data_IF_479436775122
#
_entry.id   IF_479436775122
#
_cell.length_a   1.000
_cell.length_b   1.000
_cell.length_c   1.000
_cell.angle_alpha   90.00
_cell.angle_beta   90.00
_cell.angle_gamma   90.00
#
_symmetry.space_group_name_H-M   'P 1'
#
loop_
_entity.id
_entity.type
_entity.pdbx_description
1 polymer ?
#
# COMPACT_ATOMS: atom_id res chain seq x y z
N UNK A 1 -6.66 -8.06 -3.72
CA UNK A 1 -6.66 -8.60 -5.75
C UNK A 1 -5.10 -8.31 -6.29
N UNK A 2 -4.48 -7.27 -5.76
CA UNK A 2 -3.28 -6.49 -6.72
C UNK A 2 -2.23 -8.23 -6.25
N UNK A 3 -1.90 -8.18 -5.20
CA UNK A 3 -0.53 -9.13 -4.35
C UNK A 3 -0.60 -10.27 -4.62
N UNK A 4 -2.01 -10.41 -3.76
CA UNK A 4 -2.65 -12.20 -3.87
C UNK A 4 -3.00 -13.10 -5.07
N UNK A 5 -3.27 -12.25 -5.61
CA UNK A 5 -4.76 -13.06 -7.12
C UNK A 5 -3.54 -12.36 -8.03
N UNK A 6 -2.76 -10.90 -8.34
CA UNK A 6 -1.92 -10.77 -9.48
C UNK A 6 -2.96 -9.99 -10.78
N UNK A 7 -4.14 -9.49 -10.35
CA UNK A 7 -5.10 -8.47 -10.81
C UNK A 7 -5.67 -7.51 -10.08
N UNK A 8 -5.85 -6.29 -11.24
CA UNK A 8 -5.98 -4.51 -10.78
C UNK A 8 -7.12 -4.69 -11.55
N UNK A 9 -8.20 -4.13 -11.14
CA UNK A 9 -9.39 -3.42 -11.62
C UNK A 9 -8.84 -2.09 -12.47
N UNK A 10 -8.11 -1.83 -11.98
CA UNK A 10 -8.02 -0.35 -12.90
C UNK A 10 -8.85 0.84 -13.03
N UNK A 11 -9.88 0.84 -12.26
CA UNK A 11 -11.01 1.88 -12.28
C UNK A 11 -12.10 1.76 -11.11
N UNK A 12 -11.68 1.73 -9.65
CA UNK A 12 -12.61 1.71 -8.59
C UNK A 12 -13.26 2.73 -8.37
N UNK A 13 -14.24 3.99 -9.38
CA UNK A 13 -14.60 5.04 -9.31
C UNK A 13 -15.72 4.97 -8.33
N UNK A 14 -16.30 6.01 -7.54
CA UNK A 14 -17.19 5.48 -6.18
C UNK A 14 -18.58 5.25 -6.87
N UNK A 15 -18.72 5.39 -8.32
CA UNK A 15 -19.64 4.91 -8.81
C UNK A 15 -19.87 3.46 -9.84
N UNK A 16 -18.66 2.67 -9.34
CA UNK A 16 -18.78 1.23 -9.75
C UNK A 16 -18.67 0.58 -7.84
N UNK A 17 -19.19 1.03 -7.04
CA UNK A 17 -19.01 0.48 -5.67
C UNK A 17 -19.75 0.80 -4.65
N UNK A 18 -20.85 -0.19 -5.01
CA UNK A 18 -21.80 -0.30 -3.80
C UNK A 18 -21.74 -1.02 -2.44
N UNK A 19 -21.86 -0.74 -1.14
CA UNK A 19 -21.71 -1.12 -0.24
C UNK A 19 -23.23 -1.53 0.18
N UNK A 20 -23.19 -2.72 0.26
CA UNK A 20 -24.56 -3.46 0.98
C UNK A 20 -24.38 -4.04 1.84
N UNK A 21 -25.37 -4.38 3.34
CA UNK A 21 -25.67 -5.28 4.42
C UNK A 21 -25.98 -6.41 4.01
N UNK A 22 -24.73 -7.19 4.08
CA UNK A 22 -25.42 -8.67 4.21
C UNK A 22 -26.50 -8.73 4.62
N UNK A 23 -27.03 -9.83 4.20
CA UNK A 23 -28.63 -10.16 5.27
C UNK A 23 -28.02 -11.34 6.32
N UNK A 24 -27.35 -12.09 5.99
CA UNK A 24 -26.84 -13.27 7.27
C UNK A 24 -25.69 -13.09 7.97
N UNK A 25 -25.06 -12.46 7.36
CA UNK A 25 -24.17 -12.13 8.68
C UNK A 25 -23.88 -10.32 9.09
N UNK A 26 -24.67 -9.76 8.56
CA UNK A 26 -24.87 -8.79 9.52
C UNK A 26 -23.80 -7.39 8.67
N UNK A 27 -22.68 -8.26 7.96
CA UNK A 27 -21.29 -7.05 7.70
C UNK A 27 -22.07 -6.57 6.37
N UNK A 28 -20.98 -5.62 6.06
CA UNK A 28 -20.80 -4.38 5.04
C UNK A 28 -20.31 -5.27 4.02
N UNK A 29 -20.55 -5.60 2.97
CA UNK A 29 -20.43 -5.94 2.00
C UNK A 29 -20.14 -5.21 0.67
N UNK A 30 -19.00 -4.98 -0.13
CA UNK A 30 -18.42 -4.12 -1.39
C UNK A 30 -18.70 -5.27 -2.37
N UNK A 31 -19.54 -4.48 -2.51
CA UNK A 31 -20.25 -4.98 -4.66
C UNK A 31 -19.37 -4.39 -5.83
N UNK A 32 -18.71 -4.91 -6.80
CA UNK A 32 -18.19 -3.77 -7.58
C UNK A 32 -18.79 -4.46 -9.09
N UNK A 33 -19.79 -3.13 -9.29
CA UNK A 33 -20.46 -3.37 -10.80
C UNK A 33 -19.79 -3.54 -12.29
N UNK A 34 -18.44 -2.60 -12.23
CA UNK A 34 -18.35 -2.58 -13.54
C UNK A 34 -16.90 -3.66 -13.35
N UNK A 35 -16.99 -4.37 -14.98
CA UNK A 35 -15.46 -5.17 -14.81
C UNK A 35 -14.71 -5.15 -16.41
N UNK A 36 -14.92 -3.85 -16.88
CA UNK A 36 -14.21 -3.87 -17.76
C UNK A 36 -13.33 -3.26 -18.26
N UNK A 37 -12.51 -3.16 -17.19
CA UNK A 37 -11.04 -2.84 -17.24
C UNK A 37 -9.61 -3.56 -16.48
N UNK A 38 -10.16 -4.80 -16.23
CA UNK A 38 -9.57 -5.54 -15.13
C UNK A 38 -8.22 -5.52 -16.18
N UNK A 39 -6.64 -5.51 -15.71
CA UNK A 39 -5.61 -6.24 -16.13
C UNK A 39 -5.11 -7.37 -15.18
N UNK A 40 -4.05 -8.54 -15.65
CA UNK A 40 -3.59 -9.07 -14.99
C UNK A 40 -2.19 -8.23 -14.97
N UNK A 41 -1.17 -8.81 -13.96
CA UNK A 41 -0.09 -8.59 -13.48
C UNK A 41 0.44 -9.92 -13.57
N UNK A 42 1.81 -9.75 -14.69
CA UNK A 42 2.79 -11.00 -14.47
C UNK A 42 3.10 -11.52 -13.29
N UNK A 43 3.42 -12.23 -12.82
CA UNK A 43 3.56 -12.81 -11.63
C UNK A 43 5.15 -12.25 -10.92
N UNK A 44 6.21 -12.31 -12.17
CA UNK A 44 7.47 -11.54 -11.22
C UNK A 44 6.94 -10.24 -11.12
N UNK A 45 6.51 -9.54 -11.98
CA UNK A 45 6.36 -7.94 -11.30
C UNK A 45 5.53 -8.12 -10.40
N UNK A 46 4.35 -8.66 -9.82
CA UNK A 46 3.47 -8.75 -8.89
C UNK A 46 4.39 -8.79 -7.29
N UNK A 47 5.66 -10.00 -7.63
CA UNK A 47 6.03 -10.13 -6.57
C UNK A 47 7.29 -9.32 -6.12
N UNK A 48 7.77 -8.62 -7.65
CA UNK A 48 9.10 -7.41 -7.20
C UNK A 48 7.92 -6.29 -6.50
N UNK A 49 6.64 -5.88 -6.72
CA UNK A 49 5.87 -4.87 -6.23
C UNK A 49 5.70 -4.98 -4.82
N UNK A 50 5.51 -6.67 -4.55
CA UNK A 50 5.47 -6.93 -3.08
C UNK A 50 6.64 -6.60 -2.30
N UNK A 51 7.67 -7.13 -2.80
CA UNK A 51 9.22 -6.85 -2.19
C UNK A 51 9.38 -5.07 -1.81
N UNK A 52 9.11 -4.36 -2.64
CA UNK A 52 9.13 -2.87 -3.24
C UNK A 52 8.45 -2.36 -1.42
N UNK A 53 7.05 -2.54 -1.55
CA UNK A 53 5.93 -2.30 -0.43
C UNK A 53 6.99 -3.07 1.22
N UNK A 54 7.22 -4.30 0.99
CA UNK A 54 7.97 -4.45 2.43
C UNK A 54 8.89 -4.09 2.69
N UNK A 55 9.98 -3.41 1.59
CA UNK A 55 11.03 -2.42 1.74
C UNK A 55 10.69 -1.43 2.25
N UNK A 56 9.76 -0.53 1.45
CA UNK A 56 9.07 1.23 1.84
C UNK A 56 8.49 0.92 3.28
N UNK A 57 7.46 -0.48 4.06
CA UNK A 57 7.30 -0.28 5.12
C UNK A 57 8.34 -0.56 6.74
N UNK A 58 9.79 -1.44 6.09
CA UNK A 58 10.63 -1.40 6.68
C UNK A 58 11.60 -0.21 7.04
N UNK A 59 11.36 0.53 6.15
CA UNK A 59 12.34 2.19 5.58
C UNK A 59 13.59 1.19 4.95
N UNK A 60 13.83 0.61 4.62
CA UNK A 60 14.99 -0.40 4.02
C UNK A 60 15.17 0.68 2.76
N UNK A 61 16.21 1.10 2.78
CA UNK A 61 16.44 2.32 1.67
C UNK A 61 17.45 1.35 0.30
N UNK A 62 17.85 0.64 1.00
CA UNK A 62 19.18 -0.41 0.12
C UNK A 62 18.18 -1.11 -0.48
N UNK A 63 16.79 -2.08 0.07
CA UNK A 63 16.21 -2.70 -0.31
C UNK A 63 15.19 -2.01 -1.29
N UNK A 64 14.60 -0.81 -0.97
CA UNK A 64 13.88 0.13 -2.11
C UNK A 64 14.52 0.33 -2.96
N UNK A 65 16.11 0.62 -3.45
CA UNK A 65 16.58 1.07 -4.59
C UNK A 65 17.21 -0.49 -5.11
N UNK A 66 17.35 -1.45 -4.55
CA UNK A 66 17.52 -2.41 -5.49
C UNK A 66 16.10 -3.22 -6.09
N UNK A 67 15.10 -3.06 -5.78
CA UNK A 67 13.50 -3.28 -6.32
C UNK A 67 13.50 -2.09 -7.24
N UNK A 68 13.56 -1.20 -7.21
CA UNK A 68 13.09 -0.03 -8.37
C UNK A 68 14.49 -0.40 -9.39
N UNK A 69 15.60 -0.75 -9.17
CA UNK A 69 16.56 -1.03 -10.15
C UNK A 69 16.19 -2.63 -11.09
N UNK A 70 15.40 -3.49 -10.75
CA UNK A 70 15.27 -4.49 -10.75
C UNK A 70 13.72 -4.00 -11.79
N UNK A 71 12.74 -2.93 -11.40
CA UNK A 71 11.71 -2.55 -12.11
C UNK A 71 11.87 -1.25 -12.97
N UNK A 72 13.15 -1.57 -13.65
CA UNK A 72 13.81 -0.60 -14.48
C UNK A 72 13.87 0.66 -14.31
N UNK A 73 13.32 1.55 -12.93
CA UNK A 73 13.26 2.84 -12.19
C UNK A 73 14.48 3.20 -12.08
N UNK A 74 15.73 2.54 -11.70
CA UNK A 74 16.81 2.95 -11.26
C UNK A 74 16.95 4.44 -10.18
N UNK A 75 18.02 5.09 -10.84
CA UNK A 75 18.06 6.23 -10.15
C UNK A 75 16.62 6.98 -9.65
N UNK A 76 15.39 7.19 -10.13
CA UNK A 76 14.17 7.43 -9.64
C UNK A 76 13.85 7.28 -7.99
N UNK A 77 14.33 6.07 -7.60
CA UNK A 77 13.76 5.45 -6.87
C UNK A 77 12.97 5.97 -5.67
N UNK A 78 13.71 6.94 -5.22
CA UNK A 78 13.04 8.35 -4.30
C UNK A 78 11.46 8.73 -4.68
N UNK A 79 11.28 9.49 -5.83
CA UNK A 79 10.67 10.02 -6.20
C UNK A 79 9.77 9.14 -6.65
N UNK A 80 9.62 7.93 -6.95
CA UNK A 80 8.98 6.61 -7.15
C UNK A 80 8.49 6.06 -6.15
N UNK A 81 9.16 5.95 -4.90
CA UNK A 81 8.73 5.88 -3.54
C UNK A 81 7.58 6.88 -3.23
N UNK A 82 8.08 8.02 -3.40
CA UNK A 82 7.16 9.06 -2.82
C UNK A 82 5.81 9.18 -3.21
N UNK A 83 5.72 8.64 -4.86
CA UNK A 83 4.36 8.95 -6.14
C UNK A 83 3.65 7.66 -5.28
N UNK A 84 4.34 6.16 -4.96
CA UNK A 84 3.63 5.07 -4.66
C UNK A 84 3.06 4.98 -3.88
N UNK A 85 3.39 5.81 -2.26
CA UNK A 85 2.80 5.98 -1.09
C UNK A 85 2.22 7.34 -0.93
N UNK A 86 2.63 8.21 -1.62
CA UNK A 86 2.01 9.95 -1.41
C UNK A 86 2.73 10.01 0.24
N UNK A 87 3.58 9.64 0.36
CA UNK A 87 4.84 10.33 1.34
C UNK A 87 5.78 11.14 0.85
N UNK A 88 6.36 11.65 2.21
CA UNK A 88 7.83 12.25 1.95
C UNK A 88 8.97 11.51 1.96
N UNK A 89 10.40 11.07 1.29
CA UNK A 89 11.28 10.90 1.17
C UNK A 89 11.80 10.95 2.57
N UNK A 90 11.29 11.98 3.19
CA UNK A 90 12.04 11.92 4.99
C UNK A 90 10.87 10.89 6.32
N UNK A 91 9.67 10.84 5.73
CA UNK A 91 8.52 10.11 6.30
C UNK A 91 9.40 8.98 5.93
N UNK A 92 9.66 8.56 4.66
CA UNK A 92 9.56 6.98 4.15
C UNK A 92 11.31 6.61 4.63
N UNK A 93 12.25 7.43 4.94
CA UNK A 93 13.73 6.77 5.11
C UNK A 93 13.23 6.91 6.87
N UNK A 94 12.20 7.56 7.76
CA UNK A 94 12.32 7.31 9.21
C UNK A 94 11.08 6.40 9.06
N UNK A 95 10.34 5.79 8.83
CA UNK A 95 9.25 5.05 8.78
C UNK A 95 7.89 5.50 8.65
N UNK A 96 7.39 5.32 7.57
CA UNK A 96 5.91 6.05 7.17
C UNK A 96 4.79 6.18 8.72
N UNK A 97 5.05 4.90 9.15
CA UNK A 97 4.13 4.21 10.26
C UNK A 97 4.19 5.02 11.36
N UNK A 98 5.31 5.91 11.64
CA UNK A 98 5.61 6.80 12.30
C UNK A 98 5.57 8.39 12.65
N UNK A 99 5.15 8.94 11.18
CA UNK A 99 4.86 10.41 11.24
C UNK A 99 3.26 10.40 10.99
N UNK A 100 2.82 11.27 11.49
CA UNK A 100 1.97 11.72 10.88
C UNK A 100 1.42 12.09 9.66
N UNK A 101 0.12 12.35 8.98
CA UNK A 101 0.58 12.84 7.67
C UNK A 101 -0.12 14.67 7.98
N UNK A 102 1.35 15.49 7.66
CA UNK A 102 0.85 16.81 8.02
C UNK A 102 0.54 17.78 6.49
N UNK A 103 -0.10 18.64 6.65
CA UNK A 103 -0.40 19.85 5.63
C UNK A 103 0.80 19.90 5.26
N UNK A 104 1.97 20.33 5.67
CA UNK A 104 3.28 20.45 5.73
C UNK A 104 3.84 19.26 4.73
N UNK A 105 3.38 18.70 5.05
CA UNK A 105 3.94 17.12 4.13
C UNK A 105 3.33 17.05 2.83
N UNK A 106 2.53 17.61 2.82
CA UNK A 106 1.90 17.76 0.92
C UNK A 106 2.44 18.53 0.56
N UNK A 107 2.38 20.04 1.14
CA UNK A 107 3.06 21.48 0.80
C UNK A 107 5.01 20.70 0.10
N UNK A 108 5.57 19.82 0.89
CA UNK A 108 6.83 19.42 0.40
C UNK A 108 6.69 18.52 -0.41
N UNK A 109 5.69 17.73 -0.53
CA UNK A 109 5.28 16.53 -1.87
C UNK A 109 5.29 17.31 -3.38
N UNK A 110 4.52 18.50 -2.99
CA UNK A 110 4.08 19.25 -3.66
C UNK A 110 5.21 20.35 -4.69
N UNK A 111 5.90 20.56 -3.48
CA UNK A 111 7.19 21.37 -4.00
C UNK A 111 8.34 20.55 -4.51
N UNK A 112 8.08 19.02 -4.29
CA UNK A 112 9.36 18.06 -4.76
C UNK A 112 8.82 17.93 -6.02
N UNK A 113 7.08 17.32 -5.84
CA UNK A 113 7.03 17.39 -7.30
C UNK A 113 6.91 18.19 -8.30
N UNK A 114 6.91 19.14 -8.85
CA UNK A 114 6.92 20.69 -9.34
C UNK A 114 8.44 20.68 -9.87
N UNK A 115 9.40 20.57 -8.87
CA UNK A 115 10.34 20.80 -9.03
C UNK A 115 11.03 19.45 -10.20
N UNK A 116 10.61 18.65 -9.98
CA UNK A 116 11.30 17.32 -10.82
C UNK A 116 10.19 16.72 -11.80
N UNK A 117 9.12 17.70 -12.42
CA UNK A 117 8.44 17.23 -13.90
C UNK A 117 8.98 16.70 -14.71
N UNK A 118 10.27 17.50 -15.17
CA UNK A 118 10.96 16.78 -16.37
C UNK A 118 11.88 15.46 -16.07
N UNK A 119 11.86 15.11 -14.37
CA UNK A 119 12.02 13.89 -13.99
C UNK A 119 11.22 12.61 -13.85
N UNK A 120 9.99 13.35 -13.06
CA UNK A 120 8.80 12.58 -13.97
C UNK A 120 8.18 12.07 -15.06
N UNK A 121 8.07 12.90 -16.37
CA UNK A 121 7.82 12.31 -17.54
C UNK A 121 9.27 11.14 -17.81
N UNK A 122 10.81 11.12 -17.59
CA UNK A 122 11.68 10.19 -17.52
C UNK A 122 10.99 9.12 -17.17
N UNK A 123 10.48 9.03 -15.88
CA UNK A 123 10.69 8.16 -14.58
C UNK A 123 8.72 6.99 -15.32
N UNK A 124 7.92 8.15 -15.77
CA UNK A 124 6.83 7.36 -16.33
C UNK A 124 7.30 6.93 -17.69
N UNK A 125 7.85 7.45 -18.28
CA UNK A 125 8.77 6.43 -19.67
C UNK A 125 9.45 5.03 -19.85
N UNK A 126 9.93 4.87 -18.20
CA UNK A 126 10.78 4.02 -17.96
C UNK A 126 9.95 2.91 -17.42
N UNK A 127 8.70 3.32 -16.75
CA UNK A 127 7.87 2.78 -16.19
C UNK A 127 7.28 1.61 -16.46
N UNK A 128 7.34 0.25 -15.77
CA UNK A 128 6.26 -0.90 -17.04
C UNK A 128 4.69 -0.66 -16.70
N UNK A 129 4.50 -0.99 -17.75
CA UNK A 129 2.69 -0.16 -17.97
C UNK A 129 1.75 -1.18 -16.99
N UNK A 130 1.89 -1.83 -16.44
CA UNK A 130 1.57 -2.61 -15.59
C UNK A 130 1.33 -1.30 -13.97
N UNK A 131 2.51 -0.94 -13.49
CA UNK A 131 2.54 0.16 -12.75
C UNK A 131 1.80 1.41 -13.16
N UNK A 132 1.60 1.70 -13.99
CA UNK A 132 0.81 2.96 -14.51
C UNK A 132 -0.80 2.89 -14.19
N UNK A 133 -1.04 1.62 -14.48
CA UNK A 133 -2.64 1.04 -13.89
C UNK A 133 -2.50 0.79 -12.43
N UNK A 134 -2.13 0.16 -12.00
CA UNK A 134 -1.75 0.32 -10.14
C UNK A 134 -1.66 1.60 -9.31
N UNK A 135 -0.81 2.72 -10.45
CA UNK A 135 -0.72 4.28 -10.04
C UNK A 135 -2.38 4.63 -10.19
N UNK A 136 -3.23 4.04 -11.30
CA UNK A 136 -4.38 4.95 -11.46
C UNK A 136 -5.17 4.56 -10.65
N UNK A 137 -4.88 3.27 -9.84
CA UNK A 137 -5.63 3.06 -9.11
C UNK A 137 -5.67 2.85 -7.35
N UNK A 138 -4.79 3.48 -6.97
CA UNK A 138 -4.16 3.94 -5.96
C UNK A 138 -4.70 5.07 -5.84
N UNK A 139 -4.44 5.87 -6.83
CA UNK A 139 -5.08 7.78 -7.07
C UNK A 139 -6.47 7.83 -6.99
N UNK A 140 -7.37 7.05 -7.38
CA UNK A 140 -8.75 6.77 -7.32
C UNK A 140 -8.91 6.59 -5.72
N UNK A 141 -8.42 5.44 -5.16
CA UNK A 141 -8.72 4.80 -3.64
C UNK A 141 -8.60 5.77 -2.82
N UNK A 142 -7.23 6.81 -3.25
CA UNK A 142 -7.12 7.96 -2.60
C UNK A 142 -7.88 9.45 -2.75
N UNK A 143 -8.76 9.08 -3.65
CA UNK A 143 -9.79 9.77 -3.85
C UNK A 143 -11.11 9.57 -2.93
N UNK A 144 -11.42 8.62 -3.07
CA UNK A 144 -11.79 7.75 -2.18
C UNK A 144 -12.08 8.42 -0.78
N UNK A 145 -10.76 8.31 -0.10
CA UNK A 145 -10.42 7.97 1.47
C UNK A 145 -10.39 9.33 1.98
N UNK A 146 -10.25 10.31 0.69
CA UNK A 146 -10.41 11.94 0.64
C UNK A 146 -11.88 11.87 1.28
N UNK A 147 -12.58 11.57 0.16
CA UNK A 147 -13.73 11.96 0.33
C UNK A 147 -14.51 10.99 1.57
N UNK A 148 -14.26 10.03 2.07
CA UNK A 148 -14.45 9.84 3.18
C UNK A 148 -14.07 10.38 4.24
N UNK A 149 -13.14 11.17 4.26
CA UNK A 149 -12.43 11.79 5.77
C UNK A 149 -11.79 10.89 6.07
N UNK A 150 -11.39 9.47 5.76
CA UNK A 150 -10.12 8.68 6.05
C UNK A 150 -8.79 8.54 6.03
N UNK A 151 -8.17 9.34 4.85
CA UNK A 151 -7.13 9.51 4.14
C UNK A 151 -5.88 9.46 5.27
N UNK A 152 -5.96 9.67 6.58
CA UNK A 152 -5.00 9.64 7.69
C UNK A 152 -4.84 8.37 8.53
N UNK A 153 -5.45 7.79 8.11
CA UNK A 153 -5.65 5.87 8.59
C UNK A 153 -4.19 5.27 8.06
N UNK A 154 -3.94 4.52 9.43
CA UNK A 154 -2.53 4.06 9.41
C UNK A 154 -3.19 2.29 8.33
N UNK A 155 -4.31 1.90 9.07
CA UNK A 155 -4.77 0.83 8.66
C UNK A 155 -4.66 0.30 7.17
N UNK A 156 -4.99 1.09 6.29
CA UNK A 156 -4.48 1.10 4.61
C UNK A 156 -3.17 0.07 4.65
N UNK A 157 -1.91 1.06 5.25
CA UNK A 157 -0.46 0.44 5.41
C UNK A 157 0.04 -1.01 5.61
N UNK A 158 -1.23 -1.25 6.56
CA UNK A 158 -1.08 -2.47 7.55
C UNK A 158 -1.74 -3.95 6.89
N UNK A 159 -2.87 -3.41 5.92
CA UNK A 159 -3.27 -4.57 5.50
C UNK A 159 -2.38 -4.62 4.06
N UNK A 160 -1.91 -3.85 3.33
CA UNK A 160 -0.89 -3.93 2.27
C UNK A 160 0.73 -4.69 3.12
N UNK A 161 0.89 -4.67 4.10
CA UNK A 161 1.48 -5.70 4.75
C UNK A 161 1.30 -6.64 4.52
N UNK A 162 0.11 -7.21 5.16
CA UNK A 162 -0.48 -8.54 5.84
C UNK A 162 -0.98 -8.84 3.89
N UNK A 163 -1.08 -8.08 2.94
CA UNK A 163 -1.05 -8.88 1.32
C UNK A 163 0.38 -9.11 0.77
N UNK A 164 1.17 -8.73 1.50
CA UNK A 164 2.42 -9.05 0.82
C UNK A 164 3.08 -10.13 2.03
N UNK A 165 3.42 -10.09 3.27
CA UNK A 165 3.53 -11.52 3.77
C UNK A 165 2.50 -12.53 2.96
N UNK A 166 1.88 -12.70 2.82
CA UNK A 166 0.84 -13.66 1.92
C UNK A 166 1.24 -13.59 0.86
N UNK A 167 1.41 -12.89 -0.17
CA UNK A 167 1.80 -13.01 -1.22
C UNK A 167 3.41 -13.51 -1.68
N UNK A 168 4.46 -13.35 -0.43
CA UNK A 168 5.65 -13.65 -0.25
C UNK A 168 5.66 -15.09 0.37
N UNK A 169 4.56 -15.94 0.90
CA UNK A 169 4.57 -16.90 1.28
C UNK A 169 4.38 -17.60 0.25
N UNK A 170 3.09 -17.57 -0.23
CA UNK A 170 2.53 -18.12 -1.55
C UNK A 170 3.55 -18.39 -2.90
N UNK A 171 4.95 -17.15 -2.61
CA UNK A 171 5.30 -17.86 -3.96
C UNK A 171 6.60 -18.42 -3.21
N UNK A 172 6.92 -18.42 -2.25
CA UNK A 172 8.08 -19.39 -1.38
C UNK A 172 7.49 -20.85 -1.22
N UNK A 173 6.28 -20.56 -1.26
CA UNK A 173 5.62 -21.96 -0.80
C UNK A 173 5.76 -22.83 -2.43
N UNK A 174 5.99 -22.01 -3.46
CA UNK A 174 5.77 -22.82 -4.59
C UNK A 174 7.20 -23.68 -5.03
N UNK A 175 7.81 -22.83 -4.75
CA UNK A 175 9.49 -23.51 -4.46
C UNK A 175 10.19 -24.32 -3.04
N UNK A 176 9.10 -24.56 -2.39
CA UNK A 176 9.33 -25.30 -1.53
C UNK A 176 8.61 -26.97 -1.49
N UNK A 177 9.98 -27.72 -1.65
CA UNK A 177 9.57 -29.65 -2.12
C UNK A 177 9.79 -29.80 -0.71
N UNK A 178 9.98 -29.72 0.40
CA UNK A 178 10.34 -30.55 1.41
C UNK A 178 9.31 -29.92 2.44
N UNK A 179 8.79 -31.12 2.96
CA UNK A 179 7.57 -30.22 4.86
C UNK A 179 8.47 -29.46 5.39
N UNK A 180 9.81 -29.78 6.40
CA UNK A 180 10.37 -28.69 7.10
C UNK A 180 10.52 -27.41 6.48
N UNK A 181 10.03 -27.41 5.52
CA UNK A 181 10.43 -25.84 4.80
C UNK A 181 9.15 -24.99 4.73
N UNK A 182 8.37 -25.79 4.61
CA UNK A 182 6.61 -25.73 4.58
C UNK A 182 6.42 -25.11 5.92
N UNK A 183 6.95 -25.82 6.79
CA UNK A 183 6.75 -25.76 8.21
C UNK A 183 7.22 -24.31 8.65
N UNK A 184 8.43 -24.27 8.30
CA UNK A 184 9.54 -23.29 8.56
C UNK A 184 8.69 -21.66 8.04
N UNK A 185 8.52 -21.70 6.72
CA UNK A 185 8.12 -20.95 6.12
C UNK A 185 6.39 -20.29 7.23
N UNK A 186 5.95 -21.49 6.64
CA UNK A 186 4.34 -20.96 7.89
C UNK A 186 4.32 -20.16 8.89
N UNK A 187 5.77 -20.84 9.62
CA UNK A 187 6.32 -20.20 11.24
C UNK A 187 6.37 -19.04 10.73
N UNK A 188 7.00 -18.09 9.73
CA UNK A 188 7.58 -17.13 9.59
C UNK A 188 6.26 -16.35 9.04
N UNK A 189 5.16 -17.11 8.17
CA UNK A 189 4.20 -16.09 8.32
C UNK A 189 3.35 -15.92 9.32
N UNK A 190 3.13 -16.69 10.06
CA UNK A 190 2.30 -16.17 11.17
C UNK A 190 3.14 -15.20 12.26
N UNK A 191 4.60 -15.26 12.12
CA UNK A 191 5.64 -14.66 13.00
C UNK A 191 5.34 -12.93 12.34
N UNK A 192 5.05 -13.04 11.55
CA UNK A 192 5.32 -12.16 10.39
C UNK A 192 3.68 -11.50 10.54
N UNK A 193 2.32 -11.99 10.49
CA UNK A 193 1.12 -11.56 11.16
C UNK A 193 1.09 -10.98 12.06
N UNK A 194 1.62 -11.80 13.25
CA UNK A 194 1.83 -11.65 14.89
C UNK A 194 2.35 -9.92 15.06
N UNK A 195 3.52 -9.80 14.72
CA UNK A 195 3.89 -8.59 14.70
C UNK A 195 2.77 -7.48 13.76
N UNK A 196 2.49 -7.71 13.16
CA UNK A 196 1.51 -6.55 12.20
C UNK A 196 0.29 -6.58 13.35
N UNK A 197 -0.53 -7.84 13.25
CA UNK A 197 -1.50 -7.50 14.72
C UNK A 197 -0.95 -6.97 15.61
N UNK A 198 0.24 -7.67 16.55
CA UNK A 198 0.84 -6.46 17.89
C UNK A 198 0.68 -5.02 17.39
N UNK A 199 1.53 -4.79 16.14
CA UNK A 199 1.04 -3.34 15.54
C UNK A 199 -0.08 -2.73 15.67
N UNK A 200 -0.65 -3.27 15.31
CA UNK A 200 -2.12 -2.64 14.92
C UNK A 200 -2.75 -2.30 16.37
N UNK A 201 -2.55 -3.51 16.97
CA UNK A 201 -3.55 -3.36 18.54
C UNK A 201 -2.85 -2.43 19.66
N UNK A 202 -1.35 -1.99 19.36
CA UNK A 202 -0.56 -1.27 20.28
C UNK A 202 -1.17 0.28 19.84
N UNK A 203 -1.31 0.14 18.18
CA UNK A 203 -1.64 1.69 17.73
C UNK A 203 -2.76 2.08 18.10
N UNK A 204 -3.71 1.07 17.90
CA UNK A 204 -5.16 1.44 18.96
C UNK A 204 -5.42 1.35 19.97
N UNK A 205 -4.95 1.15 20.91
CA UNK A 205 -4.55 1.23 22.48
C UNK A 205 -3.84 2.42 22.36
N UNK A 206 -2.71 2.70 22.08
CA UNK A 206 -1.66 4.22 22.12
C UNK A 206 -3.14 5.52 21.78
N UNK A 207 -3.68 5.67 20.63
CA UNK A 207 -4.98 6.38 20.17
C UNK A 207 -6.12 6.30 21.42
N UNK A 208 -6.58 5.45 21.44
CA UNK A 208 -7.80 5.08 22.67
C UNK A 208 -7.07 6.05 24.25
N UNK A 209 -6.02 5.79 24.51
CA UNK A 209 -5.16 6.23 25.82
C UNK A 209 -4.86 7.77 25.18
N UNK A 210 -4.49 8.62 24.27
CA UNK A 210 -4.53 9.78 23.85
C UNK A 210 -5.63 10.87 23.29
N UNK A 211 -6.89 9.92 22.94
CA UNK A 211 -8.02 10.56 22.43
C UNK A 211 -8.27 10.64 23.71
N UNK A 212 -8.63 10.94 25.22
CA UNK A 212 -9.20 11.39 26.39
C UNK A 212 -9.28 12.58 26.64
N UNK A 213 -8.64 13.78 25.31
CA UNK A 213 -9.32 15.44 25.27
C UNK A 213 -10.35 15.41 23.93
N UNK A 214 -11.17 14.91 24.51
CA UNK A 214 -12.38 15.89 23.43
C UNK A 214 -12.37 17.29 22.89
N UNK A 215 -11.96 16.78 22.00
CA UNK A 215 -12.31 18.50 21.13
C UNK A 215 -13.41 18.71 20.75
N UNK A 216 -14.69 19.50 22.03
CA UNK A 216 -15.38 19.79 21.75
C UNK A 216 -15.36 21.12 20.81
N UNK A 217 -15.91 20.90 19.63
CA UNK A 217 -16.48 21.91 18.52
C UNK A 217 -17.73 21.27 17.93
N UNK A 218 -18.83 22.01 18.23
CA UNK A 218 -20.25 21.95 17.76
C UNK A 218 -20.42 21.74 16.20
N UNK A 219 -20.79 20.80 15.20
CA UNK A 219 -20.85 21.27 14.21
C UNK A 219 -22.63 21.83 14.05
N UNK A 220 -22.36 23.07 13.74
CA UNK A 220 -23.69 24.12 12.90
C UNK A 220 -23.54 23.66 11.57
#
# INVERSE_FOLDING_TARGET
>A
MIFIKGYVHCDPHPGNVLVQKNAVTGSSDIVLLDHGLYSTLADEFRIDYCSLWMALLKADKDAIKKVCEKMNIGEFYSLFACVVTSRSWSSISSGIQKSEVSETERAEIQQFAASLIPQISQLLDKMPREMLLILKTNDLLRAIERSLGIANRKETFLEMARCCAHAAYQDDMKVATTYWKEISLAYQLYFNLFKIYFATWYFAIRSYFINEKPSTAPIY
#
